data_IF_152939455856
#
_entry.id   IF_152939455856
#
_cell.length_a   1.000
_cell.length_b   1.000
_cell.length_c   1.000
_cell.angle_alpha   90.00
_cell.angle_beta   90.00
_cell.angle_gamma   90.00
#
_symmetry.space_group_name_H-M   'P 1'
#
loop_
_entity.id
_entity.type
_entity.pdbx_description
1 polymer ?
#
# COMPACT_ATOMS: atom_id res chain seq x y z
N UNK A 1 -31.89 60.22 16.23
CA UNK A 1 -31.46 59.18 16.69
C UNK A 1 -30.69 59.47 18.13
N UNK A 2 -31.16 59.12 19.30
CA UNK A 2 -31.01 60.54 20.59
C UNK A 2 -29.10 59.88 21.08
N UNK A 3 -29.08 60.75 21.33
CA UNK A 3 -27.67 60.59 22.26
C UNK A 3 -27.84 59.20 23.35
N UNK A 4 -28.70 58.91 23.79
CA UNK A 4 -29.16 57.62 24.79
C UNK A 4 -28.61 56.19 23.45
N UNK A 5 -29.73 56.52 22.60
CA UNK A 5 -29.31 55.63 21.54
C UNK A 5 -27.76 55.13 20.91
N UNK A 6 -27.07 55.96 20.86
CA UNK A 6 -25.86 56.38 20.38
C UNK A 6 -24.50 55.66 21.12
N UNK A 7 -25.28 55.69 22.71
CA UNK A 7 -24.78 54.98 24.02
C UNK A 7 -24.71 54.21 24.30
N UNK A 8 -26.34 53.20 24.25
CA UNK A 8 -26.37 51.80 23.96
C UNK A 8 -25.72 50.94 22.94
N UNK A 9 -25.92 51.59 21.89
CA UNK A 9 -25.09 51.26 20.45
C UNK A 9 -23.39 50.45 20.77
N UNK A 10 -22.79 51.70 20.92
CA UNK A 10 -21.66 51.80 21.47
C UNK A 10 -20.94 51.18 23.10
N UNK A 11 -21.94 50.63 23.58
CA UNK A 11 -21.82 49.81 24.54
C UNK A 11 -22.57 48.43 24.11
N UNK A 12 -23.41 47.86 23.50
CA UNK A 12 -23.89 46.61 23.02
C UNK A 12 -22.37 45.95 21.67
N UNK A 13 -21.45 47.25 20.76
CA UNK A 13 -20.84 47.19 20.01
C UNK A 13 -19.54 46.92 20.89
N UNK A 14 -19.62 47.55 22.06
CA UNK A 14 -18.03 47.27 22.56
C UNK A 14 -18.12 45.66 23.28
N UNK A 15 -19.61 45.65 23.83
CA UNK A 15 -19.54 44.10 24.81
C UNK A 15 -19.50 42.71 23.23
N UNK A 16 -19.68 43.26 22.43
CA UNK A 16 -19.61 42.33 21.42
C UNK A 16 -18.25 41.92 20.80
N UNK A 17 -17.14 42.65 21.00
CA UNK A 17 -15.45 42.33 20.52
C UNK A 17 -14.87 42.66 22.15
N UNK A 18 -15.90 41.96 23.07
CA UNK A 18 -14.35 41.91 24.74
C UNK A 18 -13.33 41.33 24.40
N UNK A 19 -12.46 41.60 24.50
CA UNK A 19 -10.62 41.18 23.94
C UNK A 19 -10.82 39.25 24.30
N UNK A 20 -11.60 38.76 25.50
CA UNK A 20 -11.74 37.32 26.12
C UNK A 20 -12.80 36.85 25.08
N UNK A 21 -13.64 37.47 24.77
CA UNK A 21 -14.74 36.61 23.98
C UNK A 21 -14.19 36.52 22.58
N UNK A 22 -13.81 37.19 22.16
CA UNK A 22 -12.53 36.79 20.87
C UNK A 22 -12.34 35.83 20.70
N UNK A 23 -11.08 36.00 21.75
CA UNK A 23 -9.88 34.93 22.06
C UNK A 23 -10.14 33.47 22.42
N UNK A 24 -10.99 33.68 23.24
CA UNK A 24 -11.95 32.18 23.33
C UNK A 24 -12.76 31.79 22.16
N UNK A 25 -13.61 32.50 21.36
CA UNK A 25 -14.30 32.25 20.20
C UNK A 25 -13.27 31.65 19.29
N UNK A 26 -12.31 32.66 18.81
CA UNK A 26 -10.88 31.77 17.93
C UNK A 26 -10.37 30.52 18.67
N UNK A 27 -10.04 29.84 19.44
CA UNK A 27 -9.63 29.10 20.70
C UNK A 27 -10.72 27.64 20.18
N UNK A 28 -11.55 27.74 20.86
CA UNK A 28 -12.97 26.73 20.55
C UNK A 28 -12.87 26.58 18.87
N UNK A 29 -12.63 27.70 17.85
CA UNK A 29 -12.74 27.52 16.67
C UNK A 29 -11.38 26.52 16.11
N UNK A 30 -9.95 27.10 16.55
CA UNK A 30 -8.86 26.22 16.28
C UNK A 30 -9.43 24.72 16.82
N UNK A 31 -9.80 24.75 18.09
CA UNK A 31 -10.02 23.36 18.29
C UNK A 31 -10.78 22.57 17.26
N UNK A 32 -11.77 23.27 17.11
CA UNK A 32 -12.81 22.45 15.88
C UNK A 32 -12.52 22.17 14.66
N UNK A 33 -11.28 23.01 14.45
CA UNK A 33 -10.79 22.61 13.06
C UNK A 33 -9.89 21.68 13.33
N UNK A 34 -9.19 21.49 14.08
CA UNK A 34 -7.82 20.22 14.55
C UNK A 34 -8.77 19.21 14.66
N UNK A 35 -9.62 18.98 15.36
CA UNK A 35 -10.26 18.17 15.91
C UNK A 35 -10.90 17.33 14.12
N UNK A 36 -11.71 18.08 13.57
CA UNK A 36 -12.09 17.84 12.25
C UNK A 36 -11.03 17.11 11.09
N UNK A 37 -9.68 18.19 11.00
CA UNK A 37 -8.61 17.95 10.27
C UNK A 37 -8.07 16.42 10.98
N UNK A 38 -7.56 16.81 12.46
CA UNK A 38 -6.66 15.42 12.56
C UNK A 38 -7.63 13.78 13.11
N UNK A 39 -8.80 14.09 13.06
CA UNK A 39 -9.56 13.27 13.15
C UNK A 39 -10.90 12.96 12.29
N UNK A 40 -11.63 13.46 12.33
CA UNK A 40 -13.22 13.76 11.23
C UNK A 40 -12.93 13.35 9.77
N UNK A 41 -12.03 13.97 9.45
CA UNK A 41 -11.31 14.01 8.18
C UNK A 41 -11.03 12.29 7.60
N UNK A 42 -10.24 11.50 8.87
CA UNK A 42 -9.95 10.72 8.76
C UNK A 42 -10.93 9.33 8.69
N UNK A 43 -11.70 9.50 9.54
CA UNK A 43 -13.04 8.56 9.76
C UNK A 43 -13.96 9.11 8.66
N UNK A 44 -13.89 10.11 7.80
CA UNK A 44 -15.00 10.16 6.56
C UNK A 44 -14.23 9.86 5.53
N UNK A 45 -13.09 9.94 5.16
CA UNK A 45 -12.62 9.01 4.13
C UNK A 45 -12.96 7.83 3.71
N UNK A 46 -12.67 7.10 4.79
CA UNK A 46 -13.25 5.44 5.09
C UNK A 46 -14.84 5.49 5.27
N UNK A 47 -15.36 6.40 5.39
CA UNK A 47 -16.93 6.17 5.49
C UNK A 47 -17.52 5.72 4.36
N UNK A 48 -17.15 5.55 3.04
CA UNK A 48 -17.93 4.78 1.75
C UNK A 48 -16.57 3.17 1.56
N UNK A 49 -16.26 3.22 2.60
CA UNK A 49 -14.99 2.42 2.16
C UNK A 49 -15.48 0.83 3.05
N UNK A 50 -16.05 -0.35 1.73
CA UNK A 50 -16.70 -1.28 2.43
C UNK A 50 -16.18 -2.50 1.73
N UNK A 51 -16.19 -4.00 2.71
CA UNK A 51 -16.14 -4.97 2.23
C UNK A 51 -16.59 -5.28 0.75
N UNK A 52 -16.19 -5.54 -0.46
CA UNK A 52 -16.71 -5.68 -1.59
C UNK A 52 -17.65 -7.43 -1.77
N UNK A 53 -18.17 -7.83 -0.85
CA UNK A 53 -19.40 -8.69 -0.72
C UNK A 53 -20.45 -8.77 -1.14
N UNK A 54 -20.93 -7.57 -1.68
CA UNK A 54 -22.42 -7.85 -2.38
C UNK A 54 -21.79 -8.03 -3.80
N UNK A 55 -20.45 -8.19 -4.10
CA UNK A 55 -20.05 -8.89 -5.54
C UNK A 55 -19.84 -10.09 -5.56
N UNK A 56 -19.95 -10.84 -4.32
CA UNK A 56 -20.25 -12.07 -4.60
C UNK A 56 -21.57 -12.85 -4.33
N UNK A 57 -21.57 -14.35 -5.01
CA UNK A 57 -22.81 -15.10 -5.09
C UNK A 57 -23.11 -15.44 -3.44
N UNK A 58 -23.39 -14.67 -2.85
CA UNK A 58 -23.62 -14.88 -1.04
C UNK A 58 -25.25 -15.64 -0.91
N UNK A 59 -25.81 -16.00 -2.22
CA UNK A 59 -27.03 -17.11 -2.03
C UNK A 59 -26.55 -18.34 -1.82
N UNK A 60 -25.60 -19.01 -2.35
CA UNK A 60 -25.54 -20.46 -1.82
C UNK A 60 -24.59 -20.59 -0.34
N UNK A 61 -24.19 -20.05 0.39
CA UNK A 61 -23.51 -19.62 1.43
C UNK A 61 -24.27 -20.09 2.84
N UNK A 62 -25.64 -20.02 2.82
CA UNK A 62 -26.66 -20.19 3.60
C UNK A 62 -26.94 -21.51 3.79
N UNK A 63 -26.11 -22.51 2.83
CA UNK A 63 -26.59 -24.01 2.39
C UNK A 63 -25.27 -24.88 3.63
N UNK A 64 -23.90 -24.20 3.58
CA UNK A 64 -23.17 -24.42 4.57
C UNK A 64 -22.56 -23.81 5.50
N UNK A 65 -23.15 -24.21 6.79
CA UNK A 65 -23.26 -23.29 7.82
C UNK A 65 -21.77 -23.14 8.31
N UNK A 66 -20.72 -23.83 8.11
CA UNK A 66 -19.11 -23.89 8.25
C UNK A 66 -18.22 -22.36 8.05
N UNK A 67 -19.00 -21.34 7.01
CA UNK A 67 -18.71 -21.01 6.13
C UNK A 67 -19.17 -20.20 5.02
N UNK A 68 -19.88 -19.59 6.10
CA UNK A 68 -21.44 -18.47 5.82
C UNK A 68 -21.17 -17.23 5.88
N UNK A 69 -19.89 -16.46 6.16
CA UNK A 69 -19.34 -15.01 5.47
C UNK A 69 -18.04 -14.89 4.57
N UNK A 70 -17.94 -14.06 3.59
CA UNK A 70 -16.74 -13.95 2.79
C UNK A 70 -15.07 -14.04 4.15
N UNK A 71 -14.27 -14.51 3.88
CA UNK A 71 -13.19 -13.85 4.06
C UNK A 71 -12.55 -12.42 3.79
N UNK A 72 -12.04 -11.99 4.63
CA UNK A 72 -11.60 -10.19 4.49
C UNK A 72 -10.04 -10.18 4.35
N UNK A 73 -9.59 -9.79 3.47
CA UNK A 73 -8.33 -9.60 3.56
C UNK A 73 -7.85 -7.90 2.90
N UNK A 74 -7.06 -7.94 3.69
CA UNK A 74 -6.83 -6.30 3.40
C UNK A 74 -5.33 -6.20 2.59
N UNK A 75 -4.77 -5.74 1.73
CA UNK A 75 -3.65 -4.90 1.19
C UNK A 75 -3.16 -3.87 1.16
N UNK A 76 -1.88 -4.13 1.55
CA UNK A 76 -1.40 -2.79 2.14
C UNK A 76 -0.15 -2.86 1.41
N UNK A 77 0.33 -1.80 0.92
CA UNK A 77 1.33 -1.81 0.15
C UNK A 77 2.10 -0.37 0.35
N UNK A 78 3.71 -0.42 0.18
CA UNK A 78 4.46 0.44 0.33
C UNK A 78 4.31 1.72 1.95
N UNK A 79 4.32 1.21 3.17
CA UNK A 79 3.76 1.70 4.26
C UNK A 79 5.17 2.42 4.42
N UNK A 80 6.13 2.40 3.88
CA UNK A 80 7.35 3.28 4.07
C UNK A 80 8.28 3.43 5.52
N UNK A 81 7.70 2.45 6.61
CA UNK A 81 8.08 2.93 7.84
C UNK A 81 9.30 3.77 8.07
N UNK A 82 9.92 4.76 8.23
CA UNK A 82 11.12 5.35 8.27
C UNK A 82 12.07 5.27 9.20
N UNK A 83 13.38 4.84 9.41
CA UNK A 83 14.60 4.50 10.45
C UNK A 83 14.04 5.15 12.06
N UNK A 84 14.59 4.38 12.79
CA UNK A 84 14.36 5.20 14.53
C UNK A 84 15.49 6.29 13.79
N UNK A 85 15.20 7.24 14.86
CA UNK A 85 15.60 8.84 14.55
C UNK A 85 17.76 8.78 15.02
N UNK A 86 17.67 7.56 15.79
CA UNK A 86 19.51 7.02 16.37
C UNK A 86 20.31 7.00 14.96
N UNK A 87 19.41 6.34 13.59
CA UNK A 87 20.10 6.28 12.34
C UNK A 87 20.23 7.02 11.57
N UNK A 88 19.71 8.67 12.18
CA UNK A 88 19.53 9.63 11.11
C UNK A 88 20.75 10.51 10.95
N UNK A 89 21.53 11.17 10.39
CA UNK A 89 22.48 11.68 9.96
C UNK A 89 22.29 13.48 9.92
N UNK A 90 20.71 13.59 9.24
CA UNK A 90 20.08 15.55 9.70
C UNK A 90 19.49 14.93 10.92
N UNK A 91 20.23 16.09 11.95
CA UNK A 91 19.40 16.12 13.56
C UNK A 91 18.71 17.06 13.04
N UNK A 92 18.45 18.27 12.06
CA UNK A 92 17.76 19.37 11.59
C UNK A 92 16.35 19.47 12.32
N UNK A 93 15.94 20.40 12.86
CA UNK A 93 14.62 20.55 13.85
C UNK A 93 13.34 20.42 12.23
N UNK A 94 13.58 20.63 10.88
CA UNK A 94 12.72 20.57 10.09
C UNK A 94 12.80 18.94 10.02
N UNK A 95 13.88 18.61 9.64
CA UNK A 95 13.58 16.93 9.51
C UNK A 95 13.03 16.37 10.26
N UNK A 96 13.13 16.35 11.83
CA UNK A 96 12.42 16.08 12.95
C UNK A 96 10.65 16.71 13.22
N UNK A 97 10.41 17.52 12.87
CA UNK A 97 9.14 17.97 12.33
C UNK A 97 8.25 17.10 11.63
N UNK A 98 9.14 17.01 10.15
CA UNK A 98 8.87 16.34 8.99
C UNK A 98 8.43 14.86 9.09
N UNK A 99 9.41 14.27 9.98
CA UNK A 99 8.97 13.17 10.25
C UNK A 99 7.97 12.74 11.32
N UNK A 100 7.94 13.48 12.27
CA UNK A 100 7.02 13.62 13.19
C UNK A 100 5.39 13.67 12.70
N UNK A 101 5.30 14.74 11.61
CA UNK A 101 4.13 14.31 10.74
C UNK A 101 3.57 13.67 10.22
N UNK A 102 4.77 12.97 9.66
CA UNK A 102 4.91 11.47 8.84
C UNK A 102 4.42 10.35 9.34
N UNK A 103 5.02 10.06 10.90
CA UNK A 103 4.68 9.13 11.86
C UNK A 103 3.37 9.13 12.06
N UNK A 104 2.78 10.39 12.39
CA UNK A 104 1.53 10.82 13.21
C UNK A 104 0.25 10.27 11.64
N UNK A 105 0.69 11.13 10.41
CA UNK A 105 -0.23 10.42 9.26
C UNK A 105 -0.36 9.11 9.59
N UNK A 106 0.84 8.56 9.12
CA UNK A 106 0.81 6.99 9.14
C UNK A 106 0.12 6.22 10.11
N UNK A 107 0.29 6.55 11.55
CA UNK A 107 -0.33 6.14 12.37
C UNK A 107 -2.16 6.09 12.52
N UNK A 108 -2.36 7.22 12.31
CA UNK A 108 -3.84 7.74 12.45
C UNK A 108 -4.01 6.75 10.56
N UNK A 109 -3.71 6.85 9.50
CA UNK A 109 -4.20 5.97 8.58
C UNK A 109 -4.29 4.65 9.20
N UNK A 110 -3.15 4.17 9.94
CA UNK A 110 -3.35 3.05 10.09
C UNK A 110 -4.89 2.81 11.07
N UNK A 111 -4.50 3.67 12.26
CA UNK A 111 -6.01 3.57 12.91
C UNK A 111 -6.93 3.63 12.83
N UNK A 112 -7.74 4.10 11.35
CA UNK A 112 -9.11 4.25 10.93
C UNK A 112 -8.87 3.18 10.08
N UNK A 113 -7.62 2.76 9.24
CA UNK A 113 -7.89 1.55 8.19
C UNK A 113 -8.00 0.40 9.42
N UNK A 114 -7.40 -0.07 10.47
CA UNK A 114 -7.58 -0.71 11.24
C UNK A 114 -9.02 -1.63 11.59
N UNK A 115 -10.18 -0.32 12.03
CA UNK A 115 -10.93 -0.35 11.84
C UNK A 115 -12.05 -1.54 11.18
N UNK A 116 -11.54 -1.90 10.02
CA UNK A 116 -12.33 -2.82 9.10
C UNK A 116 -12.06 -3.93 9.28
N UNK A 117 -11.55 -4.33 10.52
CA UNK A 117 -11.11 -5.87 11.05
C UNK A 117 -11.05 -6.80 9.95
N UNK A 118 -9.66 -6.70 9.47
CA UNK A 118 -9.88 -7.67 8.24
C UNK A 118 -9.01 -8.89 9.27
N UNK A 119 -9.42 -10.06 8.40
CA UNK A 119 -9.17 -11.30 8.87
C UNK A 119 -7.46 -11.70 8.96
N UNK A 120 -7.17 -11.42 7.65
CA UNK A 120 -6.08 -11.33 6.69
C UNK A 120 -5.36 -10.07 6.45
N UNK A 121 -3.93 -9.82 6.35
CA UNK A 121 -3.18 -8.58 6.28
C UNK A 121 -2.32 -9.01 4.93
N UNK A 122 -2.19 -8.89 4.02
CA UNK A 122 -0.78 -8.52 3.11
C UNK A 122 -0.02 -7.48 3.13
N UNK A 123 1.51 -7.44 2.81
CA UNK A 123 2.39 -6.43 3.15
C UNK A 123 2.98 -6.29 1.74
N UNK A 124 2.60 -5.82 0.84
CA UNK A 124 3.07 -5.78 -0.82
C UNK A 124 4.25 -4.92 -1.13
N UNK A 125 5.45 -5.28 -0.04
CA UNK A 125 6.57 -4.76 0.27
C UNK A 125 6.78 -3.17 0.23
N UNK A 126 8.27 -2.87 0.43
CA UNK A 126 8.43 -1.41 0.68
C UNK A 126 7.68 -1.41 2.48
N UNK A 127 7.79 -2.29 3.30
CA UNK A 127 7.86 -1.98 4.73
C UNK A 127 8.62 -1.12 5.35
N UNK A 128 9.88 -1.04 4.86
CA UNK A 128 11.00 -0.36 5.08
C UNK A 128 11.08 0.60 4.37
N UNK A 129 11.31 2.16 4.44
CA UNK A 129 11.98 3.34 3.74
C UNK A 129 13.08 3.19 3.15
N UNK A 130 13.92 2.32 3.89
CA UNK A 130 15.46 2.56 3.63
C UNK A 130 15.98 1.01 4.19
N UNK A 131 14.96 0.16 4.59
CA UNK A 131 15.82 -1.20 5.10
C UNK A 131 16.95 -1.86 4.87
N UNK A 132 17.31 -1.17 3.17
CA UNK A 132 18.31 -1.70 2.69
C UNK A 132 19.83 -0.80 3.26
N UNK A 133 19.72 0.35 4.13
CA UNK A 133 20.65 0.77 4.48
C UNK A 133 21.54 0.57 5.78
N UNK A 134 20.66 -0.13 6.11
CA UNK A 134 21.11 -1.33 7.89
C UNK A 134 22.23 -1.64 7.70
N UNK A 135 23.26 -1.23 8.64
CA UNK A 135 24.84 -1.75 8.72
C UNK A 135 24.79 -3.16 9.50
N UNK A 136 24.14 -3.38 10.56
CA UNK A 136 23.60 -4.93 11.67
C UNK A 136 22.57 -5.35 11.71
N UNK A 137 22.66 -6.56 11.84
CA UNK A 137 21.29 -6.86 12.27
C UNK A 137 20.54 -6.36 13.40
N UNK A 138 21.17 -5.83 14.59
CA UNK A 138 20.61 -5.02 15.36
C UNK A 138 19.97 -3.97 15.04
N UNK A 139 20.77 -3.02 14.55
CA UNK A 139 19.47 -2.52 13.50
C UNK A 139 18.35 -2.52 12.93
N UNK A 140 18.80 -3.87 12.12
CA UNK A 140 17.25 -4.14 10.99
C UNK A 140 16.32 -4.71 12.08
N UNK A 141 16.74 -5.35 13.35
CA UNK A 141 15.48 -5.75 14.30
C UNK A 141 14.95 -4.54 15.20
N UNK A 142 15.03 -3.33 15.25
CA UNK A 142 15.31 -1.96 16.15
C UNK A 142 14.04 -1.56 15.08
N UNK A 143 14.45 -1.24 13.86
CA UNK A 143 13.90 -0.98 12.48
C UNK A 143 12.55 -1.78 12.74
N UNK A 144 12.62 -2.89 12.21
CA UNK A 144 11.53 -4.16 12.36
C UNK A 144 10.62 -3.73 13.53
N UNK A 145 10.94 -3.73 15.16
CA UNK A 145 10.25 -3.40 15.81
C UNK A 145 9.18 -2.16 15.52
N UNK A 146 10.09 -0.88 15.09
CA UNK A 146 9.67 -0.19 15.01
C UNK A 146 8.29 -0.06 13.93
N UNK A 147 8.40 -0.67 12.73
CA UNK A 147 7.54 -1.10 12.24
C UNK A 147 6.08 -2.09 13.09
N UNK A 148 6.67 -3.16 13.79
CA UNK A 148 5.40 -3.84 14.52
C UNK A 148 4.70 -2.85 15.69
N UNK A 149 5.17 -1.98 15.76
CA UNK A 149 4.96 -0.44 16.85
C UNK A 149 3.95 -0.03 15.63
N UNK A 150 4.13 0.71 15.04
CA UNK A 150 3.58 1.39 14.37
C UNK A 150 2.20 0.44 13.53
N UNK A 151 2.53 -0.67 13.15
CA UNK A 151 1.19 -1.67 12.76
C UNK A 151 0.77 -2.53 13.64
N UNK A 152 0.24 -1.95 14.64
CA UNK A 152 -0.34 -3.13 15.61
C UNK A 152 -1.94 -3.52 15.67
N UNK A 153 -1.44 -5.06 14.97
CA UNK A 153 -2.65 -5.77 14.50
C UNK A 153 -3.72 -6.35 16.08
N UNK A 154 -4.77 -6.67 15.52
CA UNK A 154 -5.55 -8.07 16.65
C UNK A 154 -5.15 -9.02 17.11
N UNK A 155 -5.59 -9.73 18.04
CA UNK A 155 -5.40 -11.05 18.18
C UNK A 155 -5.68 -12.14 17.62
N UNK A 156 -5.42 -12.91 16.54
CA UNK A 156 -6.04 -13.81 15.58
C UNK A 156 -6.13 -12.81 13.90
N UNK A 157 -5.27 -11.96 13.74
CA UNK A 157 -5.35 -11.66 12.45
C UNK A 157 -3.95 -12.40 11.76
N UNK A 158 -3.90 -12.91 10.52
CA UNK A 158 -3.17 -13.50 9.83
C UNK A 158 -2.21 -12.61 9.22
N UNK A 159 -0.95 -12.13 9.27
CA UNK A 159 -0.41 -11.27 8.69
C UNK A 159 1.02 -11.89 7.70
N UNK A 160 1.05 -11.82 6.24
CA UNK A 160 1.69 -11.95 5.06
C UNK A 160 2.48 -10.64 4.65
N UNK A 161 3.76 -10.69 4.66
CA UNK A 161 4.90 -9.94 3.93
C UNK A 161 5.34 -10.82 2.55
N UNK A 162 5.41 -9.33 1.67
CA UNK A 162 6.18 -9.66 0.43
C UNK A 162 7.55 -9.00 0.64
N UNK A 163 8.71 -9.21 0.07
CA UNK A 163 10.00 -7.66 0.18
C UNK A 163 9.69 -6.95 -0.89
N UNK A 164 10.20 -5.84 -0.83
CA UNK A 164 10.44 -4.74 -1.56
C UNK A 164 11.58 -4.12 -1.85
N UNK A 165 11.78 -3.05 -2.96
CA UNK A 165 13.46 -2.94 -3.14
C UNK A 165 14.07 -2.12 -2.23
N UNK A 166 13.19 -0.97 -1.42
CA UNK A 166 13.72 -0.45 -0.02
C UNK A 166 13.87 -1.39 1.19
N UNK A 167 13.17 -2.12 1.04
CA UNK A 167 13.20 -3.50 2.39
C UNK A 167 14.77 -3.93 2.52
N UNK A 168 15.32 -4.26 1.37
CA UNK A 168 16.67 -4.98 1.59
C UNK A 168 17.46 -4.67 0.01
N UNK A 169 17.22 -3.95 -0.72
CA UNK A 169 17.52 -3.67 -2.14
C UNK A 169 17.47 -4.89 -3.36
N UNK A 170 17.76 -3.81 -4.43
CA UNK A 170 17.74 -4.56 -5.61
C UNK A 170 19.33 -3.96 -6.79
N UNK A 171 19.78 -5.10 -7.92
CA UNK A 171 19.81 -4.67 -8.92
C UNK A 171 21.76 -3.67 -8.50
N UNK A 172 21.60 -2.83 -9.04
CA UNK A 172 23.44 -2.86 -8.51
C UNK A 172 23.35 -1.65 -7.06
N UNK A 173 22.29 -1.32 -6.34
CA UNK A 173 21.89 -0.71 -5.64
C UNK A 173 22.11 -2.45 -4.20
N UNK A 174 23.32 -2.45 -4.18
CA UNK A 174 24.35 -3.05 -3.14
C UNK A 174 23.62 -2.74 -1.68
N UNK A 175 23.01 -3.37 -0.68
CA UNK A 175 22.57 -3.05 0.82
C UNK A 175 24.10 -2.88 1.48
N UNK A 176 24.06 -1.67 2.46
CA UNK A 176 25.02 -1.66 2.88
C UNK A 176 25.49 -3.03 4.06
N UNK A 177 24.35 -3.71 4.57
CA UNK A 177 25.01 -4.58 5.05
C UNK A 177 24.62 -5.88 3.20
N UNK A 178 25.69 -6.84 3.40
CA UNK A 178 25.78 -8.15 2.75
C UNK A 178 24.54 -8.93 3.29
N UNK A 179 24.51 -9.16 4.26
CA UNK A 179 22.92 -10.25 5.11
C UNK A 179 21.53 -9.84 5.23
N UNK A 180 21.27 -8.85 4.66
CA UNK A 180 19.65 -7.78 5.16
C UNK A 180 18.86 -8.67 4.68
N UNK A 181 19.34 -9.34 3.40
CA UNK A 181 17.94 -10.75 3.29
C UNK A 181 18.15 -12.00 4.18
N UNK A 182 19.12 -12.14 4.92
CA UNK A 182 18.89 -13.11 5.96
C UNK A 182 18.28 -12.66 7.42
N UNK A 183 18.96 -11.37 7.82
CA UNK A 183 17.74 -10.70 8.61
C UNK A 183 16.11 -10.35 8.22
N UNK A 184 16.02 -10.28 7.32
CA UNK A 184 14.84 -10.07 6.54
C UNK A 184 14.13 -11.33 6.61
N UNK A 185 14.44 -12.32 6.42
CA UNK A 185 14.05 -13.88 6.62
C UNK A 185 13.83 -14.00 8.43
N UNK A 186 14.74 -14.10 9.30
CA UNK A 186 15.09 -14.20 10.81
C UNK A 186 13.96 -13.24 10.90
N UNK A 187 12.97 -12.32 11.02
CA UNK A 187 12.39 -10.99 11.79
C UNK A 187 11.45 -11.21 10.95
N UNK A 188 11.64 -11.34 10.09
CA UNK A 188 10.22 -11.12 8.65
C UNK A 188 9.29 -12.27 8.13
N UNK A 189 9.69 -12.78 7.55
CA UNK A 189 9.14 -14.18 6.85
C UNK A 189 10.14 -14.28 5.96
N UNK A 190 9.07 -15.54 5.06
CA UNK A 190 10.14 -16.06 3.95
C UNK A 190 9.94 -15.21 2.41
N UNK A 191 10.58 -15.21 1.49
CA UNK A 191 10.80 -14.08 0.65
C UNK A 191 10.09 -14.45 -0.26
N UNK A 192 9.85 -15.55 -1.05
CA UNK A 192 8.58 -15.89 -1.34
C UNK A 192 7.95 -17.58 -0.36
N UNK A 193 6.37 -16.96 -1.07
CA UNK A 193 5.51 -17.83 -0.04
C UNK A 193 4.44 -17.84 -0.91
N UNK A 194 3.47 -19.32 -0.97
CA UNK A 194 2.39 -19.25 -1.40
C UNK A 194 1.13 -19.85 -0.05
N UNK A 195 0.43 -19.06 -0.08
CA UNK A 195 -0.74 -19.15 1.16
C UNK A 195 -1.94 -19.55 0.55
N UNK A 196 -2.78 -20.48 0.96
CA UNK A 196 -3.57 -21.25 0.69
C UNK A 196 -4.94 -20.28 1.88
N UNK A 197 -5.90 -19.91 1.04
CA UNK A 197 -6.95 -19.16 1.62
C UNK A 197 -8.53 -19.92 0.89
N UNK A 198 -9.31 -20.24 1.61
CA UNK A 198 -10.57 -20.17 0.93
C UNK A 198 -10.71 -20.66 -0.38
N UNK A 199 -10.05 -21.91 -0.38
CA UNK A 199 -9.77 -22.64 -1.78
C UNK A 199 -8.73 -21.82 -2.80
N UNK A 200 -8.44 -20.33 -2.38
CA UNK A 200 -7.50 -19.96 -3.52
C UNK A 200 -5.78 -19.63 -3.34
N UNK A 201 -5.05 -20.11 -4.14
CA UNK A 201 -3.67 -19.72 -3.35
C UNK A 201 -3.09 -18.60 -3.94
N UNK A 202 -2.69 -18.13 -2.52
CA UNK A 202 -2.26 -16.06 -3.11
C UNK A 202 -0.58 -16.85 -2.98
N UNK A 203 0.12 -16.32 -3.90
CA UNK A 203 1.44 -17.00 -4.42
C UNK A 203 2.33 -15.20 -4.36
N UNK A 204 2.91 -14.95 -3.24
CA UNK A 204 4.03 -14.07 -3.13
C UNK A 204 5.15 -14.53 -3.87
N UNK A 205 5.39 -13.59 -4.60
CA UNK A 205 7.08 -13.19 -4.92
C UNK A 205 7.94 -11.93 -4.28
N UNK A 206 9.20 -12.51 -4.21
CA UNK A 206 10.33 -11.86 -4.02
C UNK A 206 10.19 -10.96 -5.38
N UNK A 207 9.77 -9.95 -5.67
CA UNK A 207 9.97 -9.30 -7.44
C UNK A 207 11.48 -8.47 -6.86
N UNK A 208 12.20 -7.92 -6.40
CA UNK A 208 13.47 -7.50 -5.97
C UNK A 208 14.54 -8.93 -6.82
N UNK A 209 14.22 -9.51 -5.80
CA UNK A 209 15.28 -11.27 -6.12
C UNK A 209 14.97 -11.22 -7.43
N UNK A 210 14.11 -11.83 -8.12
CA UNK A 210 13.32 -12.08 -9.48
C UNK A 210 14.21 -11.13 -10.27
N UNK A 211 14.15 -9.77 -10.43
CA UNK A 211 14.51 -8.75 -11.49
C UNK A 211 16.29 -8.52 -11.13
N UNK A 212 16.91 -9.41 -9.95
CA UNK A 212 18.52 -10.12 -9.85
C UNK A 212 18.89 -11.00 -10.88
N UNK A 213 17.82 -11.99 -10.73
CA UNK A 213 17.33 -13.31 -11.27
C UNK A 213 17.47 -12.95 -13.06
N UNK A 214 16.93 -12.19 -13.29
CA UNK A 214 16.41 -12.20 -14.65
C UNK A 214 17.20 -10.97 -15.38
N UNK A 215 18.01 -10.26 -14.77
CA UNK A 215 19.43 -9.97 -15.21
C UNK A 215 20.51 -10.61 -15.52
N UNK A 216 20.21 -11.47 -14.52
CA UNK A 216 21.96 -12.53 -15.11
C UNK A 216 21.12 -13.52 -16.21
N UNK A 217 19.98 -13.86 -16.41
CA UNK A 217 19.13 -14.75 -17.25
C UNK A 217 19.62 -14.03 -18.87
N UNK A 218 19.29 -12.46 -18.77
CA UNK A 218 19.05 -12.01 -19.84
C UNK A 218 20.12 -11.45 -20.39
N UNK A 219 21.34 -11.26 -19.15
CA UNK A 219 22.85 -11.25 -19.57
C UNK A 219 23.60 -12.38 -20.42
N UNK A 220 22.67 -13.75 -20.18
CA UNK A 220 23.21 -14.99 -20.63
C UNK A 220 22.53 -15.46 -21.92
N UNK A 221 21.39 -14.49 -22.28
CA UNK A 221 20.62 -14.87 -23.42
C UNK A 221 20.35 -15.77 -23.47
N UNK A 222 19.37 -16.53 -22.28
CA UNK A 222 19.19 -17.77 -22.13
C UNK A 222 17.30 -17.55 -22.19
N UNK A 223 16.51 -18.38 -22.95
CA UNK A 223 15.08 -18.14 -22.43
C UNK A 223 14.75 -18.41 -21.15
N UNK A 224 14.01 -18.34 -20.58
CA UNK A 224 13.14 -18.90 -19.11
C UNK A 224 13.19 -20.25 -19.32
N UNK A 225 12.87 -20.99 -20.12
CA UNK A 225 12.88 -22.36 -20.47
C UNK A 225 13.90 -23.26 -20.16
N UNK A 226 15.32 -22.06 -20.69
CA UNK A 226 16.71 -22.77 -20.42
C UNK A 226 17.08 -22.60 -19.60
N UNK A 227 16.93 -21.53 -18.79
CA UNK A 227 17.05 -20.70 -17.80
C UNK A 227 17.39 -21.73 -16.65
N UNK A 228 18.45 -21.80 -15.43
CA UNK A 228 18.76 -22.95 -14.40
C UNK A 228 18.36 -22.03 -13.63
N UNK A 229 17.40 -21.94 -12.86
CA UNK A 229 16.69 -21.16 -11.49
C UNK A 229 17.76 -20.70 -10.13
N UNK A 230 17.82 -19.77 -9.86
CA UNK A 230 19.07 -19.41 -8.82
C UNK A 230 18.57 -20.45 -7.71
N UNK A 231 19.28 -21.26 -6.70
CA UNK A 231 18.88 -21.88 -6.04
C UNK A 231 17.70 -21.32 -4.38
N UNK A 232 16.79 -21.22 -4.40
CA UNK A 232 16.19 -20.48 -3.07
C UNK A 232 15.49 -19.68 -4.21
N UNK A 233 15.42 -19.30 -4.84
CA UNK A 233 15.31 -17.82 -5.54
C UNK A 233 13.77 -17.98 -5.80
N UNK A 234 13.25 -17.04 -6.87
CA UNK A 234 12.01 -16.71 -7.23
C UNK A 234 11.55 -17.47 -8.22
N UNK A 235 12.15 -17.81 -9.40
CA UNK A 235 11.67 -18.85 -10.05
C UNK A 235 12.28 -20.32 -9.53
N UNK A 236 12.62 -20.61 -8.80
CA UNK A 236 13.04 -22.15 -8.63
C UNK A 236 11.79 -22.46 -7.57
N UNK A 237 11.23 -21.27 -6.76
CA UNK A 237 10.15 -21.74 -5.86
C UNK A 237 9.24 -21.72 -6.84
N UNK A 238 8.92 -21.14 -7.77
CA UNK A 238 7.71 -21.45 -8.80
C UNK A 238 8.30 -22.96 -9.60
N UNK A 239 9.00 -23.24 -9.69
CA UNK A 239 9.36 -24.73 -10.66
C UNK A 239 9.31 -25.84 -9.92
N UNK A 240 9.51 -25.24 -8.59
CA UNK A 240 9.44 -26.48 -7.61
C UNK A 240 8.12 -27.66 -7.36
N UNK A 241 8.16 -28.70 -7.67
CA UNK A 241 7.22 -29.31 -8.07
C UNK A 241 6.65 -29.79 -6.83
N UNK A 242 6.81 -29.79 -5.20
CA UNK A 242 6.55 -30.07 -4.16
C UNK A 242 5.98 -28.22 -3.42
N UNK A 243 6.04 -27.49 -4.32
CA UNK A 243 5.52 -26.13 -3.91
C UNK A 243 4.06 -25.67 -5.23
N UNK A 244 4.05 -27.05 -6.13
CA UNK A 244 2.84 -27.48 -6.46
C UNK A 244 1.54 -26.70 -5.89
N UNK A 245 1.14 -25.32 -6.21
CA UNK A 245 -0.08 -24.83 -5.89
C UNK A 245 -1.21 -26.00 -5.23
N UNK A 246 -0.89 -26.44 -3.92
CA UNK A 246 -1.49 -28.30 -3.48
C UNK A 246 -2.35 -27.76 -3.28
N UNK A 247 -3.26 -27.03 -3.87
CA UNK A 247 -4.81 -26.95 -4.10
C UNK A 247 -5.59 -26.80 -5.62
N UNK A 248 -5.88 -27.66 -6.08
CA UNK A 248 -6.49 -27.01 -7.62
C UNK A 248 -7.74 -25.70 -8.05
N UNK A 249 -7.04 -24.90 -6.91
CA UNK A 249 -7.97 -23.62 -6.66
C UNK A 249 -7.18 -22.47 -7.50
N UNK A 250 -7.63 -21.69 -7.40
CA UNK A 250 -7.23 -20.27 -8.39
C UNK A 250 -6.32 -19.66 -7.81
N UNK A 251 -5.19 -19.06 -8.73
CA UNK A 251 -4.16 -18.35 -8.19
C UNK A 251 -4.35 -16.92 -8.25
N UNK A 252 -4.22 -16.21 -7.01
CA UNK A 252 -4.47 -15.02 -7.06
C UNK A 252 -2.37 -14.63 -6.55
N UNK A 253 -1.49 -13.52 -7.71
CA UNK A 253 -0.41 -13.23 -7.71
C UNK A 253 -0.64 -12.57 -7.29
N UNK A 254 0.85 -12.09 -6.09
CA UNK A 254 1.10 -10.91 -5.71
C UNK A 254 2.50 -10.63 -5.58
N UNK A 255 2.96 -9.38 -6.33
CA UNK A 255 4.54 -8.88 -6.16
C UNK A 255 4.51 -7.32 -6.12
N UNK A 256 5.64 -7.13 -5.43
CA UNK A 256 6.03 -5.64 -5.37
C UNK A 256 6.17 -4.71 -6.53
N UNK A 257 6.92 -5.28 -6.97
CA UNK A 257 7.09 -4.96 -8.58
C UNK A 257 6.23 -5.08 -9.67
N UNK A 258 5.51 -4.18 -10.11
CA UNK A 258 4.03 -4.34 -10.93
C UNK A 258 4.91 -4.91 -12.27
N UNK A 259 3.98 -5.72 -13.08
CA UNK A 259 4.02 -6.55 -14.30
C UNK A 259 4.28 -5.34 -15.45
N UNK A 260 5.13 -6.14 -16.56
CA UNK A 260 5.19 -5.38 -17.65
C UNK A 260 4.25 -5.30 -18.26
N UNK A 261 4.13 -3.90 -18.86
CA UNK A 261 2.89 -3.44 -19.92
C UNK A 261 3.24 -2.17 -20.59
N UNK A 262 2.47 -1.90 -21.81
CA UNK A 262 3.25 -0.94 -22.82
C UNK A 262 3.18 0.63 -22.18
N UNK A 263 4.02 1.44 -22.33
CA UNK A 263 4.18 2.47 -21.54
C UNK A 263 2.75 3.57 -21.71
N UNK A 264 2.53 3.53 -22.73
CA UNK A 264 0.95 4.37 -23.54
C UNK A 264 -0.08 3.66 -22.86
N UNK A 265 -0.03 2.58 -21.58
CA UNK A 265 -1.24 1.77 -20.91
C UNK A 265 -1.88 2.65 -19.92
N UNK A 266 -3.38 2.80 -20.50
CA UNK A 266 -4.00 4.17 -19.35
C UNK A 266 -3.90 2.99 -17.57
N UNK A 267 -3.98 3.30 -16.77
CA UNK A 267 -4.36 2.93 -15.50
C UNK A 267 -5.28 3.08 -14.47
N UNK A 268 -5.81 2.91 -15.44
CA UNK A 268 -7.99 3.15 -15.29
C UNK A 268 -7.97 4.59 -14.51
N UNK A 269 -9.33 4.76 -13.85
CA UNK A 269 -10.13 6.38 -13.53
C UNK A 269 -9.34 5.97 -12.05
N UNK A 270 -8.94 5.60 -11.24
CA UNK A 270 -8.17 5.94 -9.62
C UNK A 270 -7.10 6.31 -9.89
N UNK A 271 -5.95 6.38 -11.00
CA UNK A 271 -5.00 6.68 -11.01
C UNK A 271 -4.97 8.50 -10.79
N UNK A 272 -4.58 9.07 -10.16
CA UNK A 272 -4.56 10.49 -9.59
C UNK A 272 -3.49 11.44 -11.44
N UNK A 273 -2.57 10.27 -11.56
CA UNK A 273 -1.36 11.20 -12.83
C UNK A 273 -0.30 10.16 -13.23
N UNK A 274 -0.71 10.20 -15.10
CA UNK A 274 0.34 9.44 -15.75
C UNK A 274 0.02 8.37 -15.78
N UNK A 275 0.87 7.37 -16.49
CA UNK A 275 0.64 6.09 -16.79
C UNK A 275 1.97 5.40 -15.78
N UNK A 276 2.24 3.85 -16.00
CA UNK A 276 3.43 3.39 -15.18
C UNK A 276 4.47 3.33 -16.68
N UNK A 277 5.63 3.93 -17.03
CA UNK A 277 6.47 3.70 -17.83
C UNK A 277 7.55 3.12 -17.29
N UNK A 278 8.32 2.53 -18.44
CA UNK A 278 9.40 1.48 -17.73
C UNK A 278 10.26 2.62 -17.51
N UNK A 279 11.71 2.19 -16.56
CA UNK A 279 12.64 2.88 -15.71
C UNK A 279 12.87 1.74 -14.69
N UNK A 280 14.95 1.83 -14.91
CA UNK A 280 15.97 1.16 -14.36
C UNK A 280 16.33 2.38 -13.50
N UNK A 281 16.88 2.16 -12.70
CA UNK A 281 18.35 2.87 -12.08
C UNK A 281 18.92 2.11 -10.90
N UNK A 282 19.70 2.73 -10.05
CA UNK A 282 20.03 2.38 -8.94
C UNK A 282 19.10 1.88 -8.09
N UNK A 283 18.72 0.74 -7.87
CA UNK A 283 17.96 0.19 -6.78
C UNK A 283 16.42 0.31 -7.15
N UNK A 284 16.04 0.68 -8.12
CA UNK A 284 14.77 0.18 -8.43
C UNK A 284 14.11 0.19 -10.22
N UNK A 285 13.94 -0.68 -10.49
CA UNK A 285 12.58 -0.86 -11.62
C UNK A 285 11.17 -0.57 -11.15
N UNK A 286 11.08 -0.24 -12.31
CA UNK A 286 9.31 0.44 -12.78
C UNK A 286 8.49 -1.08 -12.73
N UNK A 287 8.86 -1.51 -13.75
CA UNK A 287 8.02 -3.19 -13.89
C UNK A 287 8.82 -4.42 -14.05
N UNK A 288 8.38 -5.43 -14.08
CA UNK A 288 9.12 -6.67 -14.31
C UNK A 288 9.46 -6.88 -15.77
N UNK A 289 10.33 -7.37 -16.24
CA UNK A 289 11.03 -7.43 -17.81
C UNK A 289 9.55 -8.28 -18.76
N UNK A 290 9.61 -7.94 -19.36
CA UNK A 290 8.57 -8.40 -20.72
C UNK A 290 8.44 -10.17 -20.98
N UNK A 291 9.40 -10.81 -20.75
CA UNK A 291 9.74 -11.96 -20.83
C UNK A 291 9.00 -12.97 -19.69
N UNK A 292 9.69 -12.25 -18.32
CA UNK A 292 9.45 -12.45 -16.93
C UNK A 292 8.08 -12.38 -17.02
N UNK A 293 7.37 -11.78 -17.30
CA UNK A 293 5.76 -11.21 -17.18
C UNK A 293 5.37 -12.05 -17.92
N UNK A 294 5.22 -12.83 -19.06
CA UNK A 294 4.92 -13.76 -19.54
C UNK A 294 4.95 -14.78 -19.23
N UNK A 295 6.18 -15.24 -18.80
CA UNK A 295 6.77 -16.69 -18.14
C UNK A 295 5.74 -16.77 -16.86
N UNK A 296 5.69 -15.91 -16.22
CA UNK A 296 4.55 -15.72 -14.79
C UNK A 296 3.08 -15.85 -15.05
N UNK A 297 2.88 -15.38 -16.15
CA UNK A 297 1.42 -15.27 -16.01
C UNK A 297 1.17 -16.74 -17.01
N UNK A 298 2.03 -17.27 -17.94
CA UNK A 298 1.80 -18.51 -18.69
C UNK A 298 2.36 -19.81 -17.48
N UNK A 299 2.61 -19.37 -16.52
CA UNK A 299 3.08 -20.56 -15.62
C UNK A 299 2.31 -20.93 -14.74
N UNK A 300 1.62 -19.25 -14.03
CA UNK A 300 1.22 -19.61 -12.84
C UNK A 300 -0.88 -19.39 -13.05
N UNK A 301 -0.79 -19.43 -14.08
CA UNK A 301 -1.83 -19.08 -14.32
C UNK A 301 -3.22 -18.21 -13.70
N UNK A 302 -2.73 -16.55 -13.29
CA UNK A 302 -3.79 -15.77 -12.07
C UNK A 302 -4.59 -15.85 -12.41
N UNK A 303 -5.62 -16.17 -11.89
CA UNK A 303 -7.30 -14.99 -11.85
C UNK A 303 -7.06 -13.63 -11.87
N UNK A 304 -5.98 -12.82 -11.18
CA UNK A 304 -5.86 -11.48 -10.63
C UNK A 304 -4.30 -11.45 -9.96
N UNK A 305 -3.70 -10.40 -10.52
CA UNK A 305 -2.42 -9.96 -10.22
C UNK A 305 -3.02 -8.62 -8.65
N UNK A 306 -2.33 -8.34 -7.83
CA UNK A 306 -1.58 -7.29 -7.18
C UNK A 306 -0.05 -6.93 -6.89
N UNK A 307 -0.21 -5.20 -7.48
CA UNK A 307 0.98 -5.39 -7.05
C UNK A 307 1.62 -3.75 -6.67
N UNK A 308 2.73 -3.43 -6.31
CA UNK A 308 3.13 -2.12 -5.52
C UNK A 308 4.05 -1.17 -6.04
N UNK A 309 4.91 -0.82 -5.51
CA UNK A 309 6.65 -0.12 -6.04
C UNK A 309 6.28 1.55 -6.80
N UNK A 310 4.96 1.89 -7.56
CA UNK A 310 4.64 2.58 -8.12
C UNK A 310 3.60 3.57 -7.39
N UNK A 311 3.81 3.72 -6.27
CA UNK A 311 2.81 4.33 -5.09
C UNK A 311 1.43 4.75 -5.22
N UNK A 312 0.90 4.84 -6.69
CA UNK A 312 -0.21 4.86 -7.12
C UNK A 312 -0.89 3.92 -7.95
N UNK A 313 -2.45 4.11 -7.61
CA UNK A 313 -3.41 2.77 -8.13
C UNK A 313 -2.81 3.12 -10.00
N UNK A 314 -2.61 1.27 -10.32
CA UNK A 314 -2.44 1.54 -11.82
C UNK A 314 -3.03 0.13 -12.37
N UNK A 315 -4.74 0.16 -12.93
CA UNK A 315 -5.28 -1.12 -13.32
C UNK A 315 -4.72 -1.47 -14.74
N UNK A 316 -4.49 -2.36 -15.03
CA UNK A 316 -3.89 -3.23 -16.40
C UNK A 316 -4.67 -4.55 -16.80
N UNK A 317 -4.94 -5.24 -17.77
CA UNK A 317 -5.55 -6.29 -18.09
C UNK A 317 -4.40 -6.81 -18.94
N UNK A 318 -3.45 -7.84 -18.30
CA UNK A 318 -2.95 -8.63 -18.99
C UNK A 318 -3.71 -9.62 -20.17
N UNK A 319 -2.63 -10.66 -20.84
CA UNK A 319 -3.23 -11.61 -21.92
C UNK A 319 -2.12 -12.67 -21.55
N UNK A 320 -2.98 -13.82 -20.90
CA UNK A 320 -2.58 -15.01 -19.83
C UNK A 320 -2.40 -16.14 -21.16
N UNK A 321 -1.48 -16.62 -21.56
CA UNK A 321 -1.99 -17.91 -22.42
C UNK A 321 -1.75 -19.23 -22.03
N UNK A 322 -2.74 -19.74 -21.88
CA UNK A 322 -2.66 -21.59 -21.92
C UNK A 322 -1.57 -22.09 -23.20
N UNK A 323 -0.69 -22.53 -23.27
CA UNK A 323 0.30 -23.42 -24.50
C UNK A 323 0.09 -25.17 -24.11
N UNK A 324 -0.37 -25.83 -24.79
CA UNK A 324 -0.07 -27.39 -24.54
C UNK A 324 1.58 -27.13 -24.94
N UNK A 325 2.09 -28.09 -23.52
CA UNK A 325 3.36 -28.33 -23.41
C UNK A 325 3.89 -29.24 -24.36
N UNK A 326 3.12 -30.24 -25.16
CA UNK A 326 3.63 -31.21 -25.87
C UNK A 326 3.23 -30.63 -27.47
N UNK A 327 2.39 -30.18 -28.14
CA UNK A 327 1.89 -29.81 -29.22
C UNK A 327 2.59 -27.96 -29.27
N UNK A 328 2.55 -27.53 -28.34
CA UNK A 328 2.90 -26.18 -28.49
C UNK A 328 1.74 -25.29 -29.48
N UNK A 329 0.40 -25.70 -28.87
CA UNK A 329 -0.52 -25.11 -29.28
C UNK A 329 -1.26 -24.40 -28.63
N UNK A 330 -2.01 -23.07 -28.90
CA UNK A 330 -2.37 -22.02 -27.79
C UNK A 330 -3.92 -22.90 -27.70
N UNK A 331 -4.19 -22.95 -26.27
CA UNK A 331 -5.11 -23.60 -25.77
C UNK A 331 -6.16 -22.86 -25.22
N UNK A 332 -6.02 -21.95 -24.42
CA UNK A 332 -6.74 -20.78 -24.05
C UNK A 332 -6.12 -19.32 -24.28
N UNK A 333 -6.82 -18.69 -24.30
CA UNK A 333 -6.28 -16.87 -23.75
C UNK A 333 -7.20 -16.62 -22.91
N UNK A 334 -6.79 -15.73 -21.45
CA UNK A 334 -7.54 -15.13 -20.34
C UNK A 334 -7.18 -13.71 -20.53
N UNK A 335 -7.97 -13.35 -20.31
CA UNK A 335 -7.35 -11.64 -19.13
C UNK A 335 -7.59 -11.62 -18.28
N UNK A 336 -6.27 -11.16 -17.37
CA UNK A 336 -5.67 -11.02 -16.07
C UNK A 336 -5.51 -9.95 -15.82
N UNK A 337 -6.14 -9.25 -14.73
CA UNK A 337 -6.61 -8.09 -14.75
C UNK A 337 -5.31 -7.86 -13.50
N UNK A 338 -4.63 -7.05 -13.33
CA UNK A 338 -3.05 -5.98 -12.12
C UNK A 338 -4.11 -5.21 -11.62
N UNK A 339 -3.96 -5.00 -10.53
CA UNK A 339 -4.13 -3.79 -9.94
C UNK A 339 -2.78 -3.52 -8.80
N UNK A 340 -2.16 -2.33 -9.40
CA UNK A 340 -1.07 -1.92 -8.59
C UNK A 340 -1.71 -0.25 -7.53
N UNK A 341 -1.66 -1.06 -6.60
CA UNK A 341 -2.02 -0.66 -5.15
C UNK A 341 -1.68 0.43 -4.76
N UNK A 342 -2.05 1.79 -4.45
CA UNK A 342 -1.45 2.82 -4.08
C UNK A 342 -0.71 2.57 -2.90
N UNK A 343 0.23 3.61 -2.34
CA UNK A 343 1.27 3.32 -1.27
C UNK A 343 0.02 3.95 -0.11
N UNK A 344 0.53 3.50 0.79
CA UNK A 344 -0.82 3.90 2.37
C UNK A 344 0.33 4.91 2.74
N UNK A 345 1.70 4.55 2.80
CA UNK A 345 2.20 6.69 3.34
C UNK A 345 2.31 7.66 2.59
N UNK A 346 2.30 8.97 2.47
CA UNK A 346 2.32 10.00 2.07
C UNK A 346 3.33 9.72 0.98
N UNK A 347 3.34 10.02 -0.57
CA UNK A 347 4.24 10.08 -1.15
C UNK A 347 3.91 11.87 -2.24
N UNK A 348 4.91 12.14 -2.86
CA UNK A 348 5.04 13.46 -3.57
C UNK A 348 4.31 13.53 -4.56
N UNK A 349 3.39 12.28 -5.27
CA UNK A 349 3.04 11.79 -6.36
C UNK A 349 1.79 11.40 -6.24
N UNK A 350 1.05 11.44 -4.89
CA UNK A 350 -0.11 10.99 -4.47
C UNK A 350 -0.71 12.15 -3.52
N UNK A 351 -1.72 12.91 -3.97
CA UNK A 351 -2.77 12.97 -2.47
C UNK A 351 -3.28 12.43 -1.85
N UNK A 352 -3.72 11.17 -2.30
CA UNK A 352 -4.67 10.07 -1.58
C UNK A 352 -3.96 8.92 -1.53
N UNK A 353 -2.83 8.60 -0.12
CA UNK A 353 -2.84 7.27 0.12
C UNK A 353 -3.57 6.51 -0.20
N UNK A 354 -3.50 5.13 0.02
CA UNK A 354 -4.75 4.10 -0.04
C UNK A 354 -4.09 2.52 -0.01
N UNK A 355 -4.86 1.45 -0.08
CA UNK A 355 -5.13 0.02 0.43
C UNK A 355 -6.29 -0.27 -0.37
N UNK A 356 -6.02 -1.59 -0.43
CA UNK A 356 -7.44 -2.65 -1.29
C UNK A 356 -7.78 -3.92 -0.26
N UNK A 357 -9.47 -3.96 -0.34
CA UNK A 357 -9.76 -4.79 0.22
C UNK A 357 -10.39 -6.06 -1.07
N UNK A 358 -10.10 -7.00 -0.30
CA UNK A 358 -10.47 -8.25 -0.70
C UNK A 358 -11.61 -9.25 -0.16
N UNK A 359 -12.52 -9.44 -0.67
CA UNK A 359 -13.97 -10.16 0.00
C UNK A 359 -13.57 -11.79 -0.75
N UNK A 360 -13.43 -12.77 -0.17
CA UNK A 360 -13.35 -14.09 -0.42
C UNK A 360 -14.19 -15.08 -0.41
N UNK A 361 -14.55 -16.16 -1.01
CA UNK A 361 -15.37 -17.13 -1.34
C UNK A 361 -14.83 -18.50 -1.40
N UNK A 362 -15.49 -19.73 -1.10
CA UNK A 362 -14.95 -21.11 -2.27
C UNK A 362 -15.29 -20.85 -3.59
N UNK A 363 -13.97 -21.29 -4.16
CA UNK A 363 -14.56 -21.45 -6.00
C UNK A 363 -15.54 -22.08 -6.48
N UNK A 364 -16.69 -21.63 -6.90
CA UNK A 364 -17.39 -22.16 -7.31
C UNK A 364 -17.89 -21.90 -8.84
N UNK A 365 -18.23 -23.42 -9.55
CA UNK A 365 -18.77 -23.35 -11.12
C UNK A 365 -19.29 -21.84 -11.77
N UNK A 366 -18.52 -21.54 -12.53
CA UNK A 366 -19.17 -20.16 -13.20
C UNK A 366 -19.82 -19.01 -12.27
N UNK A 367 -19.40 -18.75 -11.45
CA UNK A 367 -19.45 -17.08 -10.01
C UNK A 367 -18.47 -17.14 -9.84
N UNK A 368 -18.13 -15.65 -9.88
CA UNK A 368 -17.00 -15.12 -9.14
C UNK A 368 -16.51 -15.16 -7.46
N UNK A 369 -15.55 -15.76 -7.06
CA UNK A 369 -15.54 -16.29 -6.15
C UNK A 369 -14.08 -15.10 -5.38
N UNK A 370 -13.69 -14.39 -5.75
CA UNK A 370 -12.55 -13.54 -5.01
C UNK A 370 -13.79 -11.79 -5.84
N UNK A 371 -13.84 -10.81 -5.11
CA UNK A 371 -14.11 -9.33 -5.33
C UNK A 371 -13.19 -8.21 -4.49
N UNK A 372 -12.80 -7.44 -5.25
CA UNK A 372 -11.51 -6.87 -4.40
C UNK A 372 -12.74 -5.09 -4.47
N UNK A 373 -11.85 -3.76 -3.77
CA UNK A 373 -12.21 -2.47 -4.04
C UNK A 373 -10.75 -1.90 -3.52
N UNK A 374 -10.66 -0.56 -4.10
CA UNK A 374 -9.52 0.60 -3.75
C UNK A 374 -10.37 1.38 -2.49
N UNK A 375 -9.62 1.68 -1.68
CA UNK A 375 -10.01 2.49 -0.53
C UNK A 375 -9.02 3.24 -0.39
N UNK A 376 -9.41 5.09 -0.56
CA UNK A 376 -8.44 6.15 -0.18
C UNK A 376 -8.43 7.02 0.84
N UNK A 377 -7.47 7.19 1.38
CA UNK A 377 -6.99 7.88 3.01
C UNK A 377 -6.71 9.62 2.51
N UNK A 378 -7.05 10.49 3.61
CA UNK A 378 -7.42 11.95 2.99
C UNK A 378 -6.16 12.08 2.63
N UNK A 379 -6.34 13.30 1.88
CA UNK A 379 -5.49 14.14 1.18
C UNK A 379 -4.87 15.14 2.29
N UNK A 380 -3.59 14.32 2.50
CA UNK A 380 -2.37 14.87 3.91
C UNK A 380 -2.26 16.80 3.07
N UNK A 381 -1.39 16.33 1.97
CA UNK A 381 -1.10 18.03 1.34
C UNK A 381 -2.37 19.04 1.39
N UNK A 382 -3.61 18.42 0.62
CA UNK A 382 -4.48 19.08 0.87
C UNK A 382 -5.06 19.54 2.13
N UNK A 383 -5.09 19.04 3.16
CA UNK A 383 -5.31 19.49 4.64
C UNK A 383 -4.49 20.79 4.98
N UNK A 384 -3.05 20.35 4.77
CA UNK A 384 -2.23 21.32 5.11
C UNK A 384 -2.42 22.51 4.35
N UNK A 385 -2.72 22.37 3.15
CA UNK A 385 -3.19 23.63 1.90
C UNK A 385 -4.17 24.36 2.15
N UNK A 386 -5.34 23.87 2.73
CA UNK A 386 -6.69 24.06 1.88
C UNK A 386 -7.42 24.20 3.60
N UNK A 387 -6.75 23.89 4.58
CA UNK A 387 -7.48 23.71 6.00
C UNK A 387 -6.53 24.68 6.54
N UNK A 388 -5.45 24.12 7.21
CA UNK A 388 -4.85 24.56 8.00
C UNK A 388 -3.73 25.94 7.98
N UNK A 389 -3.55 25.98 6.70
CA UNK A 389 -2.60 27.74 6.14
C UNK A 389 -3.26 28.32 5.87
N UNK A 390 -4.81 28.72 5.27
CA UNK A 390 -6.10 29.44 5.50
C UNK A 390 -5.97 29.71 6.61
N UNK A 391 -6.52 29.08 7.02
CA UNK A 391 -6.97 29.30 8.90
C UNK A 391 -6.16 29.76 9.74
N UNK A 392 -4.75 29.57 9.55
CA UNK A 392 -3.31 30.26 10.50
C UNK A 392 -3.64 31.60 9.44
N UNK A 393 -3.56 31.93 8.40
CA UNK A 393 -3.62 33.20 7.91
C UNK A 393 -4.68 34.21 8.65
N UNK A 394 -6.09 33.65 8.09
CA UNK A 394 -7.49 34.91 8.50
C UNK A 394 -7.18 34.84 10.16
N UNK A 395 -6.77 33.91 11.19
CA UNK A 395 -6.45 34.01 12.50
C UNK A 395 -5.48 35.32 12.66
N UNK A 396 -4.33 35.29 11.56
CA UNK A 396 -3.34 36.08 12.27
C UNK A 396 -4.02 37.49 11.75
N UNK A 397 -4.09 37.62 10.63
CA UNK A 397 -4.92 39.01 10.30
C UNK A 397 -6.19 39.55 11.10
N UNK A 398 -7.16 38.39 11.46
CA UNK A 398 -7.89 39.07 12.63
C UNK A 398 -7.55 39.66 14.09
N UNK A 399 -6.09 38.67 14.42
CA UNK A 399 -5.55 39.39 15.67
C UNK A 399 -4.86 40.80 15.63
N UNK A 400 -4.28 40.78 14.60
CA UNK A 400 -2.88 42.29 13.82
C UNK A 400 -4.55 42.81 13.82
N UNK A 401 -5.53 42.88 13.37
CA UNK A 401 -6.77 43.81 12.56
C UNK A 401 -7.36 44.33 14.16
N UNK A 402 -7.71 43.68 14.85
CA UNK A 402 -8.32 43.70 16.48
C UNK A 402 -7.35 44.08 17.45
N UNK A 403 -5.94 44.38 17.31
CA UNK A 403 -4.76 44.75 18.03
C UNK A 403 -5.10 43.69 19.33
N UNK A 404 -4.87 42.17 19.37
CA UNK A 404 -5.35 41.52 20.21
C UNK A 404 -3.77 40.90 21.27
#
# INVERSE_FOLDING_TARGET
>A
MGISERRKYKATARWAYSRPLVLNALRLLWIVVVVWGEIGVYYWSLSSCRWPDKNLPLADLHLKPQHASPLHILLISDPQVRPPRDFWEDTSWLASAREFFFELNLKRNWHVTRRLKPQTIFFLGDMLASGKYVHSEQEFEQYWQKFQDTFAFENGTDVYYLPGNNDFGMGASRSLSVNVRAYYKKYVGPLNQAVPLRGHNFVALDAPGLVDEDYRRSASGLPHQQWSPTLGGTLDFIRDPNYRITEQGPVVLLSHIPLHRPDTATCGRLREKGTIRRGVGHGYQNTLGKETTYYLLDTLHPIAVFSGDNRDYCEYNHTSRHIDPETRTKISEESVREVTIKSFSMARNIHHPGFHLLSLVEPSTGAPSLADTACFLPDQPGLFSALYWPFVAITTLLLLFLNL
#
